data_IF_529431569085
#
_entry.id   IF_529431569085
#
_cell.length_a   1.000
_cell.length_b   1.000
_cell.length_c   1.000
_cell.angle_alpha   90.00
_cell.angle_beta   90.00
_cell.angle_gamma   90.00
#
_symmetry.space_group_name_H-M   'P 1'
#
loop_
_entity.id
_entity.type
_entity.pdbx_description
1 polymer ?
#
# COMPACT_ATOMS: atom_id res chain seq x y z
N UNK A 1 -6.02 -6.37 25.04
CA UNK A 1 -5.09 -5.43 24.65
C UNK A 1 -6.31 -4.25 23.99
N UNK A 2 -6.11 -3.00 24.16
CA UNK A 2 -7.24 -2.23 23.21
C UNK A 2 -6.64 -1.77 21.79
N UNK A 3 -8.01 -1.49 21.24
CA UNK A 3 -7.86 -1.16 19.41
C UNK A 3 -6.62 0.18 19.75
N UNK A 4 -5.95 -0.01 18.64
CA UNK A 4 -5.22 1.13 18.39
C UNK A 4 -5.84 2.32 17.21
N UNK A 5 -5.43 3.40 17.42
CA UNK A 5 -6.03 4.55 16.72
C UNK A 5 -6.34 4.29 15.06
N UNK A 6 -5.56 3.45 14.33
CA UNK A 6 -6.07 2.92 13.41
C UNK A 6 -7.55 2.21 12.75
N UNK A 7 -7.08 0.84 13.99
CA UNK A 7 -7.95 0.10 14.00
C UNK A 7 -9.79 1.01 14.39
N UNK A 8 -9.48 1.91 15.66
CA UNK A 8 -10.58 2.64 15.33
C UNK A 8 -11.14 3.31 14.24
N UNK A 9 -10.13 3.99 13.54
CA UNK A 9 -10.83 4.43 12.21
C UNK A 9 -11.08 3.83 11.08
N UNK A 10 -10.64 2.37 10.80
CA UNK A 10 -11.16 1.77 10.24
C UNK A 10 -11.93 1.02 10.67
N UNK A 11 -12.56 1.01 11.64
CA UNK A 11 -13.98 0.46 11.96
C UNK A 11 -15.01 1.54 11.97
N UNK A 12 -15.00 3.25 12.04
CA UNK A 12 -15.66 3.86 11.61
C UNK A 12 -16.01 4.04 10.22
N UNK A 13 -14.44 3.70 9.69
CA UNK A 13 -14.79 3.59 7.49
C UNK A 13 -15.33 2.43 7.62
N UNK A 14 -15.48 1.19 8.12
CA UNK A 14 -16.64 0.26 8.03
C UNK A 14 -17.96 0.56 7.94
N UNK A 15 -18.05 1.21 9.57
CA UNK A 15 -19.53 1.46 9.19
C UNK A 15 -20.07 2.33 8.32
N UNK A 16 -19.08 3.39 7.93
CA UNK A 16 -19.58 4.52 6.72
C UNK A 16 -19.78 4.17 5.17
N UNK A 17 -19.06 2.93 5.27
CA UNK A 17 -19.41 2.26 3.62
C UNK A 17 -20.30 1.15 3.92
N UNK A 18 -20.90 0.86 4.80
CA UNK A 18 -22.05 -0.04 5.24
C UNK A 18 -23.03 1.21 5.39
N UNK A 19 -23.54 2.11 5.15
CA UNK A 19 -24.17 3.10 5.02
C UNK A 19 -24.82 3.27 3.79
N UNK A 20 -23.45 3.22 2.98
CA UNK A 20 -23.94 3.67 1.40
C UNK A 20 -24.26 1.78 0.45
N UNK A 21 -25.22 1.83 -0.29
CA UNK A 21 -25.41 0.79 -0.73
C UNK A 21 -24.63 0.25 -1.72
N UNK A 22 -24.32 1.42 -2.57
CA UNK A 22 -23.51 1.78 -3.81
C UNK A 22 -21.58 0.25 -2.82
N UNK A 23 -21.02 1.11 -2.07
CA UNK A 23 -19.87 1.01 -1.54
C UNK A 23 -20.21 -0.20 -0.57
N UNK A 24 -21.20 -0.66 0.04
CA UNK A 24 -21.64 -2.01 0.87
C UNK A 24 -21.03 -3.14 -0.32
N UNK A 25 -21.82 -2.92 -1.52
CA UNK A 25 -21.75 -3.74 -2.84
C UNK A 25 -20.67 -4.05 -3.40
N UNK A 26 -19.62 -2.81 -3.46
CA UNK A 26 -18.50 -2.90 -3.75
C UNK A 26 -17.50 -3.65 -2.99
N UNK A 27 -17.76 -3.34 -1.58
CA UNK A 27 -16.80 -3.84 -0.29
C UNK A 27 -17.18 -5.50 0.17
N UNK A 28 -18.71 -5.52 -0.37
CA UNK A 28 -18.86 -7.19 -0.52
C UNK A 28 -18.36 -7.97 -1.77
N UNK A 29 -18.03 -7.76 -2.80
CA UNK A 29 -17.52 -7.65 -3.71
C UNK A 29 -15.56 -8.05 -3.45
N UNK A 30 -15.30 -7.10 -3.28
CA UNK A 30 -13.80 -7.13 -2.53
C UNK A 30 -13.31 -8.04 -1.69
N UNK A 31 -14.47 -8.30 -0.48
CA UNK A 31 -14.42 -9.13 0.07
C UNK A 31 -14.15 -10.48 0.10
N UNK A 32 -14.84 -10.97 -0.96
CA UNK A 32 -15.57 -11.90 -1.74
C UNK A 32 -14.31 -12.61 -3.04
N UNK A 33 -13.69 -11.42 -3.78
CA UNK A 33 -12.64 -12.04 -4.07
C UNK A 33 -10.97 -11.70 -3.29
N UNK A 34 -10.96 -11.19 -2.08
CA UNK A 34 -9.92 -11.83 -1.04
C UNK A 34 -9.98 -13.16 -0.42
N UNK A 35 -11.33 -13.74 -0.20
CA UNK A 35 -11.30 -15.12 -0.14
C UNK A 35 -11.17 -16.23 -0.83
N UNK A 36 -11.34 -15.81 -2.23
CA UNK A 36 -11.11 -16.36 -3.45
C UNK A 36 -9.80 -16.73 -3.87
N UNK A 37 -8.99 -17.66 -3.22
CA UNK A 37 -7.58 -17.68 -3.11
C UNK A 37 -6.73 -17.89 -4.68
N UNK A 38 -7.26 -17.29 -5.49
CA UNK A 38 -7.15 -17.58 -7.34
C UNK A 38 -6.41 -16.21 -7.22
N UNK A 39 -5.29 -15.87 -7.32
CA UNK A 39 -4.30 -14.96 -7.12
C UNK A 39 -4.22 -13.97 -8.72
N UNK A 40 -4.94 -14.49 -9.50
CA UNK A 40 -5.49 -14.18 -11.11
C UNK A 40 -5.64 -12.13 -10.42
N UNK A 41 -6.92 -12.01 -9.61
CA UNK A 41 -7.29 -10.85 -9.66
C UNK A 41 -6.10 -9.56 -9.61
N UNK A 42 -5.45 -10.16 -8.23
CA UNK A 42 -4.79 -8.93 -7.97
C UNK A 42 -3.35 -9.83 -8.27
N UNK A 43 -2.70 -8.52 -8.50
CA UNK A 43 -0.71 -8.50 -8.95
C UNK A 43 0.11 -9.46 -7.79
N UNK A 44 0.96 -10.21 -8.23
CA UNK A 44 1.92 -10.89 -7.40
C UNK A 44 2.27 -9.67 -6.23
N UNK A 45 2.05 -9.65 -5.24
CA UNK A 45 2.82 -8.93 -4.05
C UNK A 45 1.99 -7.63 -3.83
N UNK A 46 0.86 -7.48 -4.54
CA UNK A 46 -0.11 -6.34 -4.33
C UNK A 46 -0.78 -6.24 -3.02
N UNK A 47 -1.52 -7.17 -2.58
CA UNK A 47 -1.77 -7.46 -1.54
C UNK A 47 -1.31 -7.02 -0.24
N UNK A 48 0.07 -7.92 -0.07
CA UNK A 48 0.96 -7.54 0.95
C UNK A 48 1.58 -6.05 0.66
N UNK A 49 1.55 -6.18 -0.75
CA UNK A 49 1.69 -3.91 -0.17
C UNK A 49 1.05 -3.37 0.33
N UNK A 50 -0.24 -3.68 0.20
CA UNK A 50 -1.15 -2.81 1.40
C UNK A 50 -1.23 -3.04 2.38
N UNK A 51 -1.43 -4.43 2.64
CA UNK A 51 -1.20 -5.02 4.38
C UNK A 51 -1.28 -6.29 4.14
N UNK A 52 -0.74 -6.98 5.47
CA UNK A 52 -0.35 -8.72 5.90
C UNK A 52 -0.37 -8.57 7.44
N UNK A 53 -1.50 -9.38 7.62
CA UNK A 53 -1.35 -9.51 8.99
C UNK A 53 -0.91 -10.71 9.22
N UNK A 54 0.32 -10.70 10.60
CA UNK A 54 0.73 -11.47 11.17
C UNK A 54 -0.24 -12.98 11.36
N UNK A 55 -0.07 -14.43 10.86
CA UNK A 55 -0.70 -15.68 10.57
C UNK A 55 -2.17 -15.77 10.42
N UNK A 56 -2.00 -14.80 9.45
CA UNK A 56 -3.44 -14.72 8.94
C UNK A 56 -3.81 -14.48 7.12
N UNK A 57 -4.30 -15.15 6.98
CA UNK A 57 -4.65 -14.66 5.02
C UNK A 57 -5.56 -13.77 5.07
N UNK A 58 -5.18 -12.88 3.70
CA UNK A 58 -6.45 -11.99 3.66
C UNK A 58 -7.99 -12.41 3.42
N UNK A 59 -8.27 -13.64 3.14
CA UNK A 59 -9.29 -14.18 3.04
C UNK A 59 -10.08 -14.28 4.92
N UNK A 60 -9.28 -13.86 6.09
CA UNK A 60 -10.03 -14.04 7.06
C UNK A 60 -9.39 -12.66 8.09
N UNK A 61 -8.93 -12.04 7.23
CA UNK A 61 -9.04 -10.19 7.60
C UNK A 61 -10.37 -9.91 8.22
N UNK A 62 -10.15 -9.64 9.58
CA UNK A 62 -11.61 -8.58 10.24
C UNK A 62 -12.19 -7.80 9.32
N UNK A 63 -13.24 -7.72 9.13
CA UNK A 63 -14.21 -6.65 8.02
C UNK A 63 -13.59 -5.48 8.02
N UNK A 64 -12.72 -4.65 9.30
CA UNK A 64 -12.22 -3.22 8.94
C UNK A 64 -10.70 -3.40 8.31
N UNK A 65 -9.92 -4.41 8.25
CA UNK A 65 -9.20 -4.05 8.03
C UNK A 65 -9.57 -4.49 6.36
N UNK A 66 -10.57 -5.52 6.05
CA UNK A 66 -10.79 -5.81 4.83
C UNK A 66 -11.33 -4.05 3.92
N UNK A 67 -12.13 -3.53 4.89
CA UNK A 67 -12.17 -2.21 4.61
C UNK A 67 -11.84 -1.02 4.22
N UNK A 68 -10.51 -0.80 5.36
CA UNK A 68 -9.29 -0.01 4.76
C UNK A 68 -8.72 -0.66 3.63
N UNK A 69 -8.67 -1.82 3.46
CA UNK A 69 -7.91 -2.36 1.84
C UNK A 69 -9.13 -2.44 0.99
N UNK A 70 -9.96 -1.97 1.09
CA UNK A 70 -10.72 -1.47 0.02
C UNK A 70 -10.71 -0.28 -0.40
N UNK A 71 -11.01 0.90 0.11
CA UNK A 71 -10.21 1.72 0.27
C UNK A 71 -9.20 2.21 -0.62
N UNK A 72 -8.23 1.40 -0.12
CA UNK A 72 -6.87 2.13 -0.47
C UNK A 72 -6.96 1.31 -2.33
N UNK A 73 -7.26 0.26 -2.63
CA UNK A 73 -7.49 -0.40 -3.81
C UNK A 73 -8.35 0.47 -4.99
N UNK A 74 -9.88 1.02 -4.04
CA UNK A 74 -10.21 2.31 -5.01
C UNK A 74 -10.06 2.88 -5.10
N UNK A 75 -8.85 3.88 -4.48
CA UNK A 75 -8.30 5.24 -4.53
C UNK A 75 -6.83 4.94 -5.41
N UNK A 76 -6.27 3.76 -5.77
CA UNK A 76 -5.66 3.35 -6.38
C UNK A 76 -6.18 3.10 -7.88
N UNK A 77 -6.84 2.34 -8.03
CA UNK A 77 -7.91 2.17 -9.31
C UNK A 77 -8.63 3.48 -9.88
N UNK A 78 -8.66 4.34 -8.89
CA UNK A 78 -9.15 5.75 -9.33
C UNK A 78 -8.15 6.76 -9.47
N UNK A 79 -6.60 6.47 -10.09
CA UNK A 79 -5.61 7.21 -9.69
C UNK A 79 -5.64 8.25 -9.14
N UNK A 80 -6.20 8.21 -7.64
CA UNK A 80 -5.84 9.11 -6.55
C UNK A 80 -4.82 8.65 -5.61
N UNK A 81 -4.20 7.32 -5.80
CA UNK A 81 -3.32 7.09 -5.06
C UNK A 81 -2.46 6.15 -6.29
N UNK A 82 -1.14 5.96 -5.90
CA UNK A 82 -0.35 5.45 -6.54
C UNK A 82 0.65 4.49 -6.20
N UNK A 83 0.79 3.10 -6.87
CA UNK A 83 1.92 1.87 -6.02
C UNK A 83 2.72 2.24 -6.57
N UNK A 84 4.13 2.00 -6.57
CA UNK A 84 5.84 1.94 -7.65
C UNK A 84 6.19 0.24 -6.39
N UNK A 85 7.13 -0.31 -7.03
CA UNK A 85 8.14 -0.83 -6.97
C UNK A 85 9.32 -0.54 -6.84
N UNK A 86 10.46 -0.67 -5.73
CA UNK A 86 11.72 -0.80 -6.23
C UNK A 86 12.38 -1.92 -5.56
N UNK A 87 13.25 -2.28 -6.23
CA UNK A 87 13.56 -3.99 -6.55
C UNK A 87 14.70 -3.28 -5.13
N UNK A 88 14.60 -4.86 -4.38
CA UNK A 88 16.19 -4.89 -3.54
C UNK A 88 16.55 -6.09 -3.15
N UNK A 89 15.98 -6.98 -3.90
CA UNK A 89 16.36 -8.73 -4.27
C UNK A 89 16.13 -9.52 -3.15
N UNK A 90 15.91 -9.03 -2.24
CA UNK A 90 15.43 -9.83 -0.86
C UNK A 90 14.46 -9.97 -0.17
N UNK A 91 13.73 -10.80 0.58
CA UNK A 91 12.91 -10.49 2.01
C UNK A 91 13.53 -10.14 3.47
N UNK A 92 12.46 -9.11 4.05
CA UNK A 92 13.19 -8.95 5.23
C UNK A 92 13.39 -10.26 5.80
N UNK A 93 14.52 -9.91 6.14
CA UNK A 93 14.83 -10.95 8.09
C UNK A 93 13.56 -10.73 9.35
N UNK A 94 13.60 -12.05 10.20
CA UNK A 94 13.02 -11.96 11.23
C UNK A 94 12.88 -10.27 11.52
N UNK A 95 11.94 -9.95 12.56
CA UNK A 95 11.99 -8.36 13.33
C UNK A 95 13.14 -8.00 14.35
N UNK A 96 13.65 -9.37 14.84
CA UNK A 96 14.66 -9.48 15.76
C UNK A 96 15.89 -8.74 14.79
N UNK A 97 16.09 -9.03 13.84
CA UNK A 97 17.12 -8.94 12.99
C UNK A 97 17.03 -7.26 12.35
N UNK A 98 17.16 -6.37 12.93
CA UNK A 98 17.30 -4.93 12.95
C UNK A 98 18.04 -4.47 11.93
N UNK A 99 19.42 -4.95 12.75
CA UNK A 99 20.48 -4.49 11.63
C UNK A 99 20.86 -4.81 10.85
N UNK A 100 20.61 -6.42 10.24
CA UNK A 100 20.89 -7.33 9.31
C UNK A 100 19.56 -6.53 8.11
N UNK A 101 18.47 -6.24 8.53
CA UNK A 101 17.22 -5.07 7.63
C UNK A 101 17.69 -4.20 7.30
N UNK A 102 18.39 -3.31 8.53
CA UNK A 102 19.00 -1.74 8.00
C UNK A 102 20.04 -1.99 6.85
N UNK A 103 20.99 -3.21 6.75
CA UNK A 103 22.10 -3.51 6.05
C UNK A 103 21.49 -3.59 5.03
N UNK A 104 20.55 -4.41 4.90
CA UNK A 104 19.83 -4.75 3.31
C UNK A 104 19.28 -3.41 2.43
N UNK A 105 18.31 -2.38 3.48
CA UNK A 105 17.95 -1.21 3.06
C UNK A 105 19.17 -0.44 2.37
N UNK A 106 20.62 -0.15 2.47
CA UNK A 106 21.28 -0.03 2.14
C UNK A 106 21.56 -0.07 0.71
N UNK A 107 20.85 -1.39 0.42
CA UNK A 107 21.19 -1.49 -1.44
C UNK A 107 20.14 -1.02 -2.25
N UNK A 108 19.45 -0.27 -1.69
CA UNK A 108 18.21 0.04 -2.60
C UNK A 108 18.89 0.96 -3.95
N UNK A 109 18.50 0.75 -4.94
CA UNK A 109 18.44 1.72 -6.04
C UNK A 109 18.71 2.64 -5.94
N UNK A 110 19.39 3.93 -6.63
CA UNK A 110 19.41 5.51 -6.43
C UNK A 110 18.31 6.04 -7.28
N UNK A 111 17.14 6.92 -6.74
CA UNK A 111 17.73 8.08 -5.71
C UNK A 111 16.97 7.58 -4.25
N UNK A 112 16.43 6.29 -3.94
CA UNK A 112 16.39 6.30 -2.60
C UNK A 112 17.05 5.49 -1.57
N UNK A 113 16.74 6.53 -0.43
CA UNK A 113 17.44 6.08 1.06
C UNK A 113 16.30 5.47 2.01
N UNK A 114 16.83 4.17 2.68
CA UNK A 114 16.20 3.97 3.71
C UNK A 114 16.69 4.07 4.92
N UNK A 115 15.90 4.70 5.94
CA UNK A 115 16.37 4.50 7.79
C UNK A 115 15.50 3.33 8.68
N UNK A 116 15.89 2.90 9.27
CA UNK A 116 15.57 2.23 10.01
C UNK A 116 15.92 2.62 11.34
N UNK A 117 14.79 2.48 12.34
CA UNK A 117 14.87 3.06 13.39
C UNK A 117 14.96 1.86 14.45
N UNK A 118 16.29 1.39 15.06
CA UNK A 118 17.28 0.29 15.76
C UNK A 118 16.51 0.04 17.25
N UNK A 119 15.93 1.14 17.84
CA UNK A 119 15.87 1.66 18.63
C UNK A 119 14.29 1.24 19.14
N UNK A 120 13.65 1.29 18.34
CA UNK A 120 11.96 1.28 18.20
C UNK A 120 11.07 2.16 18.86
N UNK A 121 11.74 3.21 18.88
CA UNK A 121 11.64 4.24 19.66
C UNK A 121 10.02 5.43 19.30
N UNK A 122 10.05 5.16 18.00
CA UNK A 122 8.46 5.43 16.55
C UNK A 122 7.86 4.24 17.46
N UNK A 123 6.67 4.66 17.96
CA UNK A 123 5.44 3.54 18.26
C UNK A 123 4.74 3.28 17.09
N UNK A 124 4.76 4.06 16.40
CA UNK A 124 4.09 4.43 14.71
C UNK A 124 4.68 3.92 13.08
N UNK A 125 5.79 3.67 13.19
CA UNK A 125 6.50 3.03 12.15
C UNK A 125 7.32 2.31 12.32
N UNK A 126 8.38 1.81 11.57
CA UNK A 126 9.86 1.05 11.79
C UNK A 126 10.95 1.99 11.04
N UNK A 127 10.52 3.04 10.13
CA UNK A 127 11.44 3.48 9.71
C UNK A 127 11.13 4.76 9.04
N UNK A 128 11.86 5.11 7.77
CA UNK A 128 11.32 6.09 6.28
C UNK A 128 12.33 5.96 5.38
N UNK A 129 11.74 6.09 4.47
CA UNK A 129 12.00 5.99 2.83
C UNK A 129 12.50 7.14 2.21
N UNK A 130 13.53 7.74 1.90
CA UNK A 130 12.80 8.96 1.45
C UNK A 130 13.57 8.72 -0.09
N UNK A 131 13.05 9.83 -0.76
CA UNK A 131 13.73 9.93 -2.35
C UNK A 131 14.24 11.91 -2.76
N UNK A 132 15.62 12.02 -3.39
CA UNK A 132 15.84 13.74 -3.63
C UNK A 132 15.37 14.21 -4.89
N UNK A 133 15.32 13.01 -5.88
CA UNK A 133 14.89 13.54 -7.16
C UNK A 133 13.58 13.32 -7.24
N UNK A 134 13.14 13.74 -8.29
CA UNK A 134 11.49 13.17 -8.53
C UNK A 134 11.49 11.45 -8.83
N UNK A 135 10.80 11.06 -8.50
CA UNK A 135 10.58 9.64 -9.44
C UNK A 135 9.55 9.74 -10.46
N UNK A 136 9.76 8.82 -11.46
CA UNK A 136 8.72 8.61 -12.37
C UNK A 136 8.33 7.18 -12.35
N UNK A 137 6.53 7.04 -12.20
CA UNK A 137 5.93 5.81 -12.42
C UNK A 137 5.44 5.92 -13.65
N UNK A 138 4.86 4.68 -14.45
CA UNK A 138 4.52 3.99 -15.48
C UNK A 138 3.56 3.38 -14.47
N UNK A 139 2.17 3.03 -15.72
CA UNK A 139 1.20 2.38 -15.75
C UNK A 139 0.29 2.76 -14.41
N UNK A 140 0.13 3.92 -14.11
CA UNK A 140 -0.68 4.73 -13.12
C UNK A 140 -2.10 4.97 -13.54
N UNK A 141 -3.19 3.97 -12.56
CA UNK A 141 -4.77 4.21 -13.22
C UNK A 141 -4.92 5.76 -14.20
N UNK A 142 -5.32 5.88 -14.73
CA UNK A 142 -6.18 7.45 -15.08
C UNK A 142 -7.37 7.57 -14.45
N UNK A 143 -8.26 6.79 -13.49
CA UNK A 143 -9.37 6.14 -12.99
C UNK A 143 -10.66 6.56 -14.35
N UNK A 144 -10.31 6.69 -15.15
CA UNK A 144 -10.83 6.39 -16.61
C UNK A 144 -11.17 5.24 -16.94
N UNK A 145 -12.99 4.95 -17.15
CA UNK A 145 -13.30 3.41 -18.06
C UNK A 145 -12.01 3.02 -19.25
N UNK A 146 -12.27 1.49 -18.81
CA UNK A 146 -11.57 0.80 -19.42
C UNK A 146 -11.63 0.98 -20.94
N UNK A 147 -10.52 1.29 -21.77
CA UNK A 147 -10.33 1.81 -23.28
C UNK A 147 -10.59 0.04 -23.60
N UNK A 148 -11.68 -0.13 -24.83
CA UNK A 148 -12.33 -1.42 -25.81
C UNK A 148 -11.21 -1.27 -26.74
N UNK A 149 -10.23 -2.31 -26.76
CA UNK A 149 -9.29 -2.78 -27.34
C UNK A 149 -9.83 -3.19 -28.57
N UNK A 150 -9.23 -2.34 -29.73
CA UNK A 150 -9.85 -2.44 -31.25
C UNK A 150 -9.10 -4.04 -31.54
N UNK A 151 -8.27 -4.92 -30.88
CA UNK A 151 -7.71 -6.19 -31.11
C UNK A 151 -8.54 -7.14 -30.23
N UNK A 152 -9.60 -7.34 -30.13
CA UNK A 152 -10.23 -8.73 -29.52
C UNK A 152 -9.99 -9.01 -28.01
N UNK A 153 -8.94 -8.54 -26.93
CA UNK A 153 -8.54 -8.27 -25.87
C UNK A 153 -9.57 -7.51 -24.93
N UNK A 154 -9.32 -8.31 -23.40
CA UNK A 154 -10.24 -8.27 -22.69
C UNK A 154 -9.81 -6.28 -22.32
N UNK A 155 -11.09 -5.43 -22.05
CA UNK A 155 -10.97 -4.03 -22.25
C UNK A 155 -9.55 -3.81 -20.82
N UNK A 156 -9.22 -3.01 -21.25
CA UNK A 156 -7.52 -2.69 -20.24
C UNK A 156 -7.72 -1.36 -19.62
N UNK A 157 -7.01 -1.18 -18.25
CA UNK A 157 -7.08 -0.12 -17.69
C UNK A 157 -6.48 1.06 -18.55
N UNK A 158 -6.78 2.28 -18.81
CA UNK A 158 -6.34 3.41 -19.25
C UNK A 158 -5.06 3.68 -18.06
N UNK A 159 -3.42 3.84 -18.35
CA UNK A 159 -2.64 4.10 -17.30
C UNK A 159 -2.10 5.33 -17.61
N UNK A 160 -1.31 6.15 -16.98
CA UNK A 160 -0.53 7.43 -17.20
C UNK A 160 1.00 7.24 -16.73
N UNK A 161 1.83 7.92 -17.51
CA UNK A 161 3.16 8.09 -16.73
C UNK A 161 3.00 9.48 -15.15
N UNK A 162 3.52 9.02 -14.53
CA UNK A 162 3.37 10.30 -13.60
C UNK A 162 4.83 10.80 -12.76
N UNK A 163 5.13 12.18 -12.29
CA UNK A 163 5.96 11.91 -11.81
C UNK A 163 6.28 12.71 -10.26
N UNK A 164 6.82 12.17 -9.48
CA UNK A 164 6.24 12.64 -7.71
C UNK A 164 8.00 13.07 -7.75
N UNK A 165 7.24 14.48 -6.54
CA UNK A 165 8.12 15.56 -6.48
C UNK A 165 9.17 14.68 -5.70
N UNK A 166 10.14 15.31 -4.69
CA UNK A 166 11.07 14.29 -3.34
C UNK A 166 10.46 14.31 -2.25
N UNK A 167 10.44 13.30 -1.88
CA UNK A 167 9.47 13.03 -0.22
C UNK A 167 10.09 12.57 0.34
N UNK A 168 9.58 12.27 1.74
CA UNK A 168 10.04 11.29 2.97
C UNK A 168 8.69 10.64 3.40
N UNK A 169 8.35 8.81 3.33
CA UNK A 169 7.82 8.74 3.94
C UNK A 169 7.83 7.56 5.09
N UNK A 170 6.86 6.97 6.02
CA UNK A 170 7.45 6.20 6.79
C UNK A 170 7.44 4.91 5.87
N UNK A 171 8.59 4.16 6.75
CA UNK A 171 9.06 2.35 6.09
C UNK A 171 7.91 1.67 7.51
N UNK A 172 7.70 0.74 6.59
CA UNK A 172 7.05 -0.92 7.98
C UNK A 172 7.78 -2.01 7.11
N UNK A 173 8.30 -2.79 8.07
CA UNK A 173 8.52 -3.86 8.23
C UNK A 173 8.20 -5.35 7.87
N UNK A 174 7.53 -6.31 7.40
CA UNK A 174 7.13 -7.22 7.36
C UNK A 174 5.42 -6.99 7.69
N UNK A 175 5.05 -7.68 8.76
CA UNK A 175 3.79 -7.30 9.17
C UNK A 175 3.30 -6.14 9.19
N UNK A 176 2.15 -5.80 8.94
CA UNK A 176 1.54 -4.23 9.14
C UNK A 176 0.03 -4.25 8.35
N UNK A 177 -1.02 -3.79 9.42
CA UNK A 177 -2.46 -3.98 8.84
C UNK A 177 -2.67 -3.41 7.86
N UNK A 178 -4.12 -3.72 6.95
CA UNK A 178 -4.46 -2.56 5.83
C UNK A 178 -4.88 -0.95 6.14
N UNK A 179 -4.88 -1.03 7.76
CA UNK A 179 -5.72 0.20 8.63
C UNK A 179 -4.35 1.17 8.36
N UNK A 180 -3.32 0.41 8.74
CA UNK A 180 -2.10 1.35 9.05
C UNK A 180 -1.56 1.89 8.09
N UNK A 181 -1.31 0.89 6.92
CA UNK A 181 -1.07 1.85 5.33
C UNK A 181 -2.16 2.78 5.13
N UNK A 182 -3.22 2.93 5.37
CA UNK A 182 -3.97 3.76 5.33
C UNK A 182 -3.95 4.95 6.24
N UNK A 183 -3.60 4.89 6.92
CA UNK A 183 -3.31 5.77 8.44
C UNK A 183 -1.78 6.63 7.78
N UNK A 184 -0.85 6.38 7.39
CA UNK A 184 0.41 7.04 6.37
C UNK A 184 -0.30 7.29 5.12
N UNK A 185 -0.75 7.11 4.23
CA UNK A 185 -1.59 7.29 3.37
C UNK A 185 -2.45 8.67 3.02
N UNK A 186 -3.05 8.85 4.87
CA UNK A 186 -4.10 10.09 4.87
C UNK A 186 -3.15 11.14 5.42
N UNK A 187 -2.29 10.59 6.72
CA UNK A 187 -1.50 11.71 7.18
C UNK A 187 -0.18 12.19 6.65
N UNK A 188 0.54 11.01 5.90
CA UNK A 188 2.09 11.15 5.67
C UNK A 188 2.22 11.69 4.63
N UNK A 189 0.81 11.21 3.18
CA UNK A 189 0.49 11.40 1.92
C UNK A 189 1.55 10.07 1.44
N UNK A 190 1.68 9.04 1.85
CA UNK A 190 2.65 7.55 1.44
C UNK A 190 2.86 6.94 2.30
N UNK A 191 3.20 5.77 2.18
CA UNK A 191 4.29 5.01 3.12
C UNK A 191 5.08 3.64 2.22
N UNK A 192 6.00 3.47 2.54
CA UNK A 192 7.04 2.41 1.56
C UNK A 192 6.50 0.92 3.28
N UNK A 193 6.26 -0.21 2.17
CA UNK A 193 6.28 -1.58 2.60
C UNK A 193 6.98 -2.29 2.22
N UNK A 194 8.05 -3.32 2.92
CA UNK A 194 8.71 -4.09 2.92
C UNK A 194 8.30 -5.28 3.62
N UNK A 195 7.05 -6.51 2.45
CA UNK A 195 6.34 -7.34 3.43
C UNK A 195 7.15 -8.50 3.57
N UNK A 196 7.03 -9.71 4.36
CA UNK A 196 8.16 -11.02 4.61
C UNK A 196 8.42 -11.52 3.51
N UNK A 197 7.33 -11.60 2.22
CA UNK A 197 7.05 -12.38 1.31
C UNK A 197 7.77 -11.72 0.14
N UNK A 198 8.56 -10.02 0.17
CA UNK A 198 8.11 -9.64 -1.08
C UNK A 198 9.70 -9.57 -1.20
N UNK A 199 10.22 -9.59 -2.12
CA UNK A 199 11.88 -9.31 -2.16
C UNK A 199 11.80 -7.79 -3.10
N UNK A 200 11.00 -7.11 -2.94
CA UNK A 200 10.72 -5.31 -3.47
C UNK A 200 10.07 -4.70 -2.40
N UNK A 201 10.73 -3.43 -2.39
CA UNK A 201 10.02 -2.18 -1.78
C UNK A 201 8.70 -1.72 -2.06
N UNK A 202 7.47 -1.64 -2.00
CA UNK A 202 6.27 -1.51 -2.26
C UNK A 202 6.14 -0.11 -2.13
N UNK A 203 6.11 1.19 -2.50
CA UNK A 203 6.05 2.77 -2.10
C UNK A 203 4.80 3.00 -2.49
N UNK A 204 3.82 3.41 -1.84
CA UNK A 204 1.99 3.31 -2.06
C UNK A 204 2.50 5.29 -1.55
N UNK A 205 1.82 5.90 -2.88
CA UNK A 205 1.98 7.24 -2.46
C UNK A 205 0.39 7.75 -2.50
N UNK A 206 -0.21 8.57 -2.03
CA UNK A 206 -1.57 10.02 -2.24
C UNK A 206 -1.00 11.26 -2.85
N UNK A 207 -1.80 11.01 -4.05
CA UNK A 207 -1.11 12.26 -5.02
C UNK A 207 -2.11 13.42 -5.15
N UNK A 208 -2.84 13.37 -3.92
CA UNK A 208 -3.91 13.99 -3.56
C UNK A 208 -2.98 15.39 -2.78
N UNK A 209 -2.08 14.49 -1.76
CA UNK A 209 -1.19 15.44 -0.74
C UNK A 209 -0.11 16.07 -1.06
N UNK A 210 -0.05 16.44 -2.63
CA UNK A 210 1.34 17.26 -3.17
C UNK A 210 1.11 18.21 -3.65
N UNK A 211 -0.08 18.65 -3.54
CA UNK A 211 -0.47 20.55 -3.82
C UNK A 211 -0.58 21.77 -2.79
N UNK A 212 1.01 21.59 -2.55
CA UNK A 212 0.93 23.13 -1.51
C UNK A 212 2.00 22.86 -2.90
N UNK A 213 1.79 24.13 -3.75
CA UNK A 213 2.98 25.27 -3.89
C UNK A 213 2.45 25.55 -5.63
N UNK A 214 1.20 26.39 -5.38
CA UNK A 214 1.63 27.87 -5.82
C UNK A 214 0.85 28.75 -5.12
#
# INVERSE_FOLDING_TARGET
MGRTVHEDAAATLLDDILTTPEAAATFAEIRSRLRTQSNHWFNDGYIDAIGQLHAKDPADWPAEQAAAFTLIHSRLMAGTYMHLRAKLGQPPGPDADRTGNAEALTRLPWPLTARLDLAQQGADQDGTLAWRCSVTADGCSTGTALLPDCANEAPSPLTTVRSIPPRTVPLEVGYTMPSRTLLHLHRDGGVARWPHRSTDIHILVNLASGSIDD
#
